data_IF_620100040333
#
_entry.id   IF_620100040333
#
_cell.length_a   1.000
_cell.length_b   1.000
_cell.length_c   1.000
_cell.angle_alpha   90.00
_cell.angle_beta   90.00
_cell.angle_gamma   90.00
#
_symmetry.space_group_name_H-M   'P 1'
#
loop_
_entity.id
_entity.type
_entity.pdbx_description
1 polymer ?
#
# COMPACT_ATOMS: atom_id res chain seq x y z
N UNK A 1 -1.35 0.00 -21.72
CA UNK A 1 -2.58 -0.81 -21.37
C UNK A 1 -3.16 -1.95 -22.15
N UNK A 2 -2.91 -3.04 -21.51
CA UNK A 2 -3.14 -4.45 -22.36
C UNK A 2 -4.88 -4.61 -22.11
N UNK A 3 -5.10 -5.23 -23.26
CA UNK A 3 -6.79 -5.67 -23.47
C UNK A 3 -6.95 -6.59 -22.48
N UNK A 4 -7.33 -7.12 -21.44
CA UNK A 4 -7.80 -8.76 -20.97
C UNK A 4 -8.39 -9.05 -21.62
N UNK A 5 -8.07 -10.30 -21.91
CA UNK A 5 -8.62 -11.15 -23.11
C UNK A 5 -9.83 -11.55 -22.30
N UNK A 6 -9.74 -11.84 -21.23
CA UNK A 6 -10.88 -12.23 -20.58
C UNK A 6 -12.14 -11.55 -20.61
N UNK A 7 -11.92 -10.54 -20.04
CA UNK A 7 -13.19 -9.46 -19.93
C UNK A 7 -13.63 -8.65 -21.03
N UNK A 8 -12.14 -8.18 -22.04
CA UNK A 8 -12.65 -7.09 -23.61
C UNK A 8 -12.35 -5.66 -22.52
N UNK A 9 -11.89 -5.59 -21.55
CA UNK A 9 -11.63 -4.41 -20.77
C UNK A 9 -10.08 -4.31 -20.67
N UNK A 10 -9.58 -3.23 -21.07
CA UNK A 10 -8.01 -2.57 -21.12
C UNK A 10 -7.69 -2.54 -19.62
N UNK A 11 -6.35 -3.37 -19.57
CA UNK A 11 -5.40 -3.73 -18.08
C UNK A 11 -4.46 -2.42 -17.97
N UNK A 12 -4.55 -1.96 -16.22
CA UNK A 12 -3.59 -1.73 -16.24
C UNK A 12 -3.23 -2.43 -14.42
N UNK A 13 -2.10 -2.44 -15.15
CA UNK A 13 -1.15 -3.49 -13.49
C UNK A 13 -0.43 -2.77 -12.81
N UNK A 14 -1.00 -3.16 -11.66
CA UNK A 14 0.32 -1.78 -10.66
C UNK A 14 1.10 -2.87 -10.06
N UNK A 15 2.36 -2.56 -9.43
CA UNK A 15 3.31 -2.92 -8.69
C UNK A 15 2.90 -2.50 -7.19
N UNK A 16 4.32 -2.45 -6.37
CA UNK A 16 4.62 -2.24 -5.44
C UNK A 16 4.68 -0.46 -5.11
N UNK A 17 4.19 0.50 -4.45
CA UNK A 17 4.39 1.70 -4.48
C UNK A 17 3.42 2.52 -5.44
N UNK A 18 2.96 1.63 -6.44
CA UNK A 18 2.20 2.11 -7.79
C UNK A 18 0.22 2.07 -6.93
N UNK A 19 -0.12 2.94 -7.40
CA UNK A 19 -1.44 2.97 -7.47
C UNK A 19 -2.08 3.49 -9.19
N UNK A 20 -3.59 3.30 -9.12
CA UNK A 20 -4.25 4.00 -10.12
C UNK A 20 -5.71 3.96 -9.86
N UNK A 21 -6.27 5.29 -10.12
CA UNK A 21 -7.53 5.14 -10.32
C UNK A 21 -8.44 5.41 -11.64
N UNK A 22 -9.64 5.04 -11.71
CA UNK A 22 -10.75 5.49 -13.25
C UNK A 22 -11.82 5.67 -12.71
N UNK A 23 -12.09 6.20 -13.95
CA UNK A 23 -13.53 6.55 -14.07
C UNK A 23 -14.09 5.59 -15.11
N UNK A 24 -13.06 5.25 -15.99
CA UNK A 24 -13.67 4.01 -17.21
C UNK A 24 -13.87 2.92 -16.70
N UNK A 25 -14.30 1.84 -17.71
CA UNK A 25 -14.40 0.25 -17.80
C UNK A 25 -12.76 -0.14 -18.16
N UNK A 26 -12.70 -0.41 -16.97
CA UNK A 26 -11.23 -0.66 -16.98
C UNK A 26 -10.80 -1.66 -16.06
N UNK A 27 -9.56 -2.63 -16.02
CA UNK A 27 -9.27 -3.53 -14.88
C UNK A 27 -7.85 -2.68 -14.44
N UNK A 28 -7.68 -2.43 -13.27
CA UNK A 28 -6.65 -2.59 -12.16
C UNK A 28 -6.33 -3.88 -11.46
N UNK A 29 -4.85 -4.36 -12.25
CA UNK A 29 -4.50 -5.55 -11.24
C UNK A 29 -3.76 -5.72 -10.75
N UNK A 30 -3.50 -6.28 -9.59
CA UNK A 30 -1.99 -6.80 -8.85
C UNK A 30 -2.03 -7.89 -8.55
N UNK A 31 -0.51 -8.35 -8.10
CA UNK A 31 -0.19 -9.50 -7.66
C UNK A 31 0.52 -9.52 -6.02
N UNK A 32 -0.35 -10.29 -5.20
CA UNK A 32 0.31 -9.38 -3.79
C UNK A 32 0.55 -10.86 -2.97
N UNK A 33 1.52 -11.21 -2.55
CA UNK A 33 2.31 -11.38 -1.46
C UNK A 33 1.74 -10.74 0.30
N UNK A 34 3.25 -10.77 0.54
CA UNK A 34 3.18 -10.37 2.13
C UNK A 34 2.57 -8.38 2.11
N UNK A 35 2.86 -8.14 0.52
CA UNK A 35 2.11 -6.23 0.27
C UNK A 35 0.60 -6.40 0.79
N UNK A 36 0.08 -5.33 0.94
CA UNK A 36 -1.05 -5.20 1.05
C UNK A 36 -1.67 -4.21 -0.36
N UNK A 37 -2.69 -4.23 -0.86
CA UNK A 37 -3.69 -3.55 -1.81
C UNK A 37 -4.58 -3.42 -1.07
N UNK A 38 -5.24 -2.12 -1.05
CA UNK A 38 -6.67 -0.95 -1.03
C UNK A 38 -7.68 -0.98 -2.02
N UNK A 39 -8.91 -1.59 -2.67
CA UNK A 39 -9.25 -1.16 -3.30
C UNK A 39 -10.29 -0.04 -2.88
N UNK A 40 -10.44 1.40 -3.39
CA UNK A 40 -11.57 2.44 -2.94
C UNK A 40 -12.13 2.83 -3.57
N UNK A 41 -13.44 3.10 -3.59
CA UNK A 41 -14.64 3.01 -4.32
C UNK A 41 -15.87 4.35 -3.53
N UNK A 42 -16.50 4.70 -5.16
CA UNK A 42 -18.34 5.23 -4.41
C UNK A 42 -19.12 4.02 -5.11
N UNK A 43 -20.39 4.09 -4.29
CA UNK A 43 -21.65 3.36 -4.83
C UNK A 43 -22.17 4.05 -5.73
N UNK A 44 -22.11 5.73 -5.33
CA UNK A 44 -23.09 6.55 -6.37
C UNK A 44 -22.76 7.41 -7.74
N UNK A 45 -21.43 6.77 -7.87
CA UNK A 45 -20.50 6.97 -9.03
C UNK A 45 -19.58 5.81 -9.65
N UNK A 46 -19.21 5.62 -10.93
CA UNK A 46 -18.38 4.55 -11.08
C UNK A 46 -16.74 5.06 -11.41
N UNK A 47 -16.62 5.18 -10.01
CA UNK A 47 -14.99 6.10 -9.66
C UNK A 47 -14.35 4.76 -8.73
N UNK A 48 -13.25 4.52 -9.04
CA UNK A 48 -12.19 3.85 -7.89
C UNK A 48 -11.44 4.19 -7.96
N UNK A 49 -10.08 3.01 -7.13
CA UNK A 49 -8.68 2.93 -7.38
C UNK A 49 -8.03 1.76 -6.71
N UNK A 50 -7.13 1.41 -6.89
CA UNK A 50 -6.41 0.05 -6.33
C UNK A 50 -5.29 1.03 -6.02
N UNK A 51 -4.32 0.62 -4.65
CA UNK A 51 -2.82 0.60 -4.39
C UNK A 51 -1.98 -0.42 -4.01
N UNK A 52 -0.89 -0.65 -4.17
CA UNK A 52 -0.50 -1.60 -3.55
C UNK A 52 1.19 -1.30 -3.07
N UNK A 53 0.76 -1.34 -1.67
CA UNK A 53 2.13 -1.17 -0.45
C UNK A 53 2.20 -2.21 -0.43
N UNK A 54 3.83 -1.57 0.58
CA UNK A 54 4.50 -3.04 1.70
C UNK A 54 4.79 -1.82 2.60
N UNK A 55 4.76 -2.09 3.87
CA UNK A 55 5.64 -1.09 4.74
C UNK A 55 7.24 -1.91 4.73
N UNK A 56 8.18 -0.78 5.06
CA UNK A 56 9.26 -1.63 5.56
C UNK A 56 8.79 -2.03 7.02
N UNK A 57 10.08 -2.64 7.18
CA UNK A 57 10.19 -3.61 8.38
C UNK A 57 10.75 -2.81 9.45
N UNK A 58 9.92 -2.03 10.55
CA UNK A 58 10.72 -1.33 11.43
C UNK A 58 12.03 -1.85 12.18
N UNK A 59 12.48 -1.10 12.70
CA UNK A 59 13.98 -0.89 13.53
C UNK A 59 14.17 -1.30 14.53
N UNK A 60 12.77 -1.01 15.27
CA UNK A 60 12.51 -0.93 16.57
C UNK A 60 10.82 -1.61 16.80
N UNK A 61 10.32 -2.30 16.10
CA UNK A 61 9.22 -3.03 16.23
C UNK A 61 7.73 -2.01 16.78
N UNK A 62 7.86 -0.95 17.02
CA UNK A 62 6.51 0.00 16.59
C UNK A 62 6.47 0.44 15.55
N UNK A 63 5.00 -0.04 15.36
CA UNK A 63 4.33 0.43 13.99
C UNK A 63 4.34 1.72 13.77
N UNK A 64 4.45 2.88 14.69
CA UNK A 64 3.92 3.72 14.84
C UNK A 64 4.83 4.86 14.16
N UNK A 65 6.42 4.38 13.92
CA UNK A 65 7.52 5.83 13.94
C UNK A 65 7.93 5.75 12.28
N UNK A 66 7.58 4.90 11.37
CA UNK A 66 7.94 5.40 10.14
C UNK A 66 7.59 4.06 8.92
N UNK A 67 7.01 2.60 9.31
CA UNK A 67 6.47 2.07 8.46
C UNK A 67 5.12 2.77 8.34
N UNK A 68 4.50 3.64 9.66
CA UNK A 68 2.94 4.27 9.17
C UNK A 68 2.82 5.27 8.59
N UNK A 69 4.62 5.98 8.18
CA UNK A 69 3.83 7.05 7.61
C UNK A 69 4.14 6.69 5.88
N UNK A 70 4.72 5.44 5.49
CA UNK A 70 4.91 4.95 4.36
C UNK A 70 3.61 4.50 4.07
N UNK A 71 2.56 3.84 4.71
CA UNK A 71 1.18 3.26 4.64
C UNK A 71 -0.08 4.60 4.30
N UNK A 72 0.59 5.39 5.09
CA UNK A 72 -0.57 6.82 5.49
C UNK A 72 -0.26 7.32 4.02
N UNK A 73 0.72 7.70 3.40
CA UNK A 73 1.33 8.52 2.15
C UNK A 73 0.48 7.60 1.13
N UNK A 74 0.94 6.14 1.25
CA UNK A 74 0.26 5.18 0.07
C UNK A 74 -1.27 5.40 0.07
N UNK A 75 -1.91 5.56 0.88
CA UNK A 75 -3.20 5.61 1.13
C UNK A 75 -3.84 7.43 1.00
N UNK A 76 -3.17 8.16 1.23
CA UNK A 76 -3.28 9.82 1.22
C UNK A 76 -3.36 9.87 -0.23
N UNK A 77 -2.01 9.58 -1.34
CA UNK A 77 -2.13 9.84 -2.67
C UNK A 77 -3.63 8.97 -3.45
N UNK A 78 -4.06 7.40 -2.88
CA UNK A 78 -5.32 6.89 -3.66
C UNK A 78 -6.33 7.69 -3.39
N UNK A 79 -6.40 8.34 -2.12
CA UNK A 79 -8.05 8.63 -1.22
C UNK A 79 -7.79 10.57 -2.59
N UNK A 80 -6.53 11.61 -2.62
CA UNK A 80 -6.70 12.40 -3.27
C UNK A 80 -6.64 12.56 -4.45
N UNK A 81 -5.98 11.42 -5.02
CA UNK A 81 -6.59 11.58 -6.75
C UNK A 81 -7.94 10.52 -6.67
N UNK A 82 -8.53 9.68 -6.03
CA UNK A 82 -10.61 10.04 -6.25
C UNK A 82 -11.23 11.35 -5.97
N UNK A 83 -10.74 11.95 -4.89
CA UNK A 83 -11.52 13.11 -4.43
C UNK A 83 -11.15 14.16 -6.54
N UNK A 84 -10.16 14.11 -7.14
CA UNK A 84 -9.88 14.93 -7.85
C UNK A 84 -10.94 14.23 -8.92
N UNK A 85 -11.12 12.80 -9.06
CA UNK A 85 -12.28 12.48 -9.63
C UNK A 85 -13.79 12.57 -9.27
N UNK A 86 -14.18 13.19 -8.27
CA UNK A 86 -15.63 13.86 -7.89
C UNK A 86 -16.27 12.74 -6.57
N UNK A 87 -14.96 11.59 -6.48
CA UNK A 87 -15.35 10.60 -5.36
C UNK A 87 -15.50 11.90 -3.76
N UNK A 88 -16.82 11.16 -3.56
CA UNK A 88 -16.86 11.53 -1.69
C UNK A 88 -16.27 10.81 -0.81
N UNK A 89 -15.21 11.85 -0.06
CA UNK A 89 -14.79 11.20 0.87
C UNK A 89 -15.25 10.01 1.64
N UNK A 90 -16.88 10.88 2.45
CA UNK A 90 -17.93 10.22 3.48
C UNK A 90 -18.17 8.87 2.88
N UNK A 91 -18.40 8.45 1.48
CA UNK A 91 -18.71 7.71 0.68
C UNK A 91 -17.73 6.46 0.25
N UNK A 92 -16.99 6.71 0.39
CA UNK A 92 -15.67 5.70 -0.17
C UNK A 92 -16.03 4.40 0.98
N UNK A 93 -15.95 3.78 -0.02
CA UNK A 93 -16.08 1.87 0.79
C UNK A 93 -14.61 1.67 0.22
N UNK A 94 -14.32 0.46 1.04
CA UNK A 94 -13.17 -0.33 1.10
C UNK A 94 -13.17 -1.79 0.85
N UNK A 95 -11.94 -2.45 0.24
CA UNK A 95 -11.49 -3.56 -0.38
C UNK A 95 -10.45 -3.81 0.05
N UNK A 96 -9.84 -4.76 1.40
CA UNK A 96 -8.70 -4.80 1.45
C UNK A 96 -7.98 -6.62 1.06
N UNK A 97 -7.08 -6.70 0.42
CA UNK A 97 -6.39 -8.10 0.17
C UNK A 97 -4.82 -7.72 0.63
N UNK A 98 -4.13 -9.36 0.57
CA UNK A 98 -2.89 -9.40 0.88
C UNK A 98 -2.16 -10.22 2.27
N UNK A 99 -1.30 -9.60 2.57
CA UNK A 99 -0.30 -9.82 4.03
C UNK A 99 -0.01 -11.20 4.05
N UNK A 100 -0.01 -12.12 2.92
CA UNK A 100 1.02 -13.68 2.81
C UNK A 100 1.97 -13.74 3.92
N UNK A 101 1.90 -14.87 4.92
CA UNK A 101 2.79 -14.91 5.33
C UNK A 101 4.06 -16.04 4.58
N UNK A 102 4.25 -15.64 3.43
CA UNK A 102 5.10 -16.84 2.52
C UNK A 102 6.30 -17.77 3.35
N UNK A 103 6.40 -19.18 3.31
CA UNK A 103 7.56 -19.99 4.17
C UNK A 103 8.97 -19.11 4.51
N UNK A 104 9.47 -18.68 3.38
CA UNK A 104 10.74 -17.63 3.61
C UNK A 104 10.43 -16.31 4.87
N UNK A 105 9.47 -15.97 5.22
CA UNK A 105 8.93 -14.82 5.97
C UNK A 105 9.05 -16.15 6.94
N UNK A 106 8.33 -16.93 7.33
CA UNK A 106 8.32 -17.62 8.55
C UNK A 106 9.49 -18.12 9.50
N UNK A 107 10.62 -18.46 8.33
CA UNK A 107 11.56 -18.84 8.89
C UNK A 107 12.39 -17.57 9.26
N UNK A 108 12.36 -16.19 9.26
CA UNK A 108 12.98 -15.20 9.40
C UNK A 108 12.28 -14.61 10.72
N UNK A 109 11.72 -15.40 11.57
CA UNK A 109 10.52 -15.11 12.65
C UNK A 109 10.57 -13.42 13.48
N UNK A 110 11.67 -12.61 13.30
CA UNK A 110 11.97 -11.86 13.96
C UNK A 110 10.89 -10.50 13.55
N UNK A 111 10.05 -10.43 12.50
CA UNK A 111 10.45 -9.03 11.76
C UNK A 111 8.67 -9.72 10.83
N UNK A 112 7.52 -9.75 11.56
CA UNK A 112 6.23 -10.03 10.73
C UNK A 112 5.84 -8.77 9.89
N UNK A 113 6.30 -8.22 8.90
CA UNK A 113 5.88 -7.50 8.17
C UNK A 113 4.18 -7.93 7.67
N UNK A 114 4.17 -9.09 7.40
CA UNK A 114 2.40 -9.60 6.60
C UNK A 114 1.33 -9.22 8.06
N UNK A 115 1.82 -9.14 9.12
CA UNK A 115 0.39 -9.10 10.30
C UNK A 115 0.61 -7.58 10.54
N UNK A 116 2.28 -6.84 10.18
CA UNK A 116 2.05 -5.50 10.71
C UNK A 116 0.94 -4.58 9.39
N UNK A 117 1.18 -5.22 7.91
CA UNK A 117 0.64 -4.38 7.48
C UNK A 117 -0.91 -4.39 7.18
N UNK A 118 -1.06 -5.63 7.62
CA UNK A 118 -2.28 -6.37 8.62
C UNK A 118 -3.13 -4.90 8.90
N UNK A 119 -2.50 -5.26 10.06
CA UNK A 119 -2.56 -3.96 11.52
C UNK A 119 -2.95 -2.52 11.02
N UNK A 120 -1.87 -2.60 10.39
CA UNK A 120 -1.77 -1.00 10.15
C UNK A 120 -2.92 -0.94 9.11
N UNK A 121 -3.61 -1.44 8.15
CA UNK A 121 -4.66 -1.28 7.37
C UNK A 121 -5.69 -1.11 7.94
N UNK A 122 -6.49 -2.25 9.03
CA UNK A 122 -7.48 -1.81 9.73
C UNK A 122 -7.42 -0.76 10.29
N UNK A 123 -6.30 -0.44 11.15
CA UNK A 123 -6.34 0.60 11.90
C UNK A 123 -6.78 2.10 11.36
N UNK A 124 -6.27 2.55 10.15
CA UNK A 124 -5.51 3.29 8.97
C UNK A 124 -7.51 3.96 8.64
N UNK A 125 -8.18 2.60 7.78
CA UNK A 125 -9.49 2.60 7.56
C UNK A 125 -10.69 2.98 8.88
N UNK A 126 -10.24 2.86 10.16
CA UNK A 126 -11.70 2.99 11.21
C UNK A 126 -11.10 4.28 11.58
N UNK A 127 -9.97 4.55 11.65
CA UNK A 127 -9.29 6.11 11.71
C UNK A 127 -9.93 7.35 11.04
N UNK A 128 -9.81 7.14 9.77
CA UNK A 128 -10.70 7.19 8.32
C UNK A 128 -12.11 7.76 8.52
N UNK A 129 -12.85 6.28 9.20
CA UNK A 129 -13.92 5.95 8.96
C UNK A 129 -14.50 5.48 7.63
N UNK A 130 -13.67 4.74 7.41
CA UNK A 130 -14.16 4.18 6.13
C UNK A 130 -14.38 2.69 5.78
N UNK A 131 -15.60 2.43 5.74
CA UNK A 131 -16.09 0.84 5.81
C UNK A 131 -15.60 0.14 4.99
N UNK A 132 -14.99 -1.17 5.50
CA UNK A 132 -14.64 -2.16 4.60
C UNK A 132 -15.82 -3.42 4.42
N UNK A 133 -15.92 -3.16 3.08
CA UNK A 133 -16.97 -4.00 2.58
C UNK A 133 -16.76 -5.58 2.70
N UNK A 134 -15.55 -6.07 2.43
CA UNK A 134 -14.76 -7.47 2.10
C UNK A 134 -13.08 -7.12 2.07
N UNK A 135 -12.83 -8.35 2.70
CA UNK A 135 -11.45 -8.80 2.88
C UNK A 135 -11.00 -10.09 2.81
N UNK A 136 -9.32 -9.90 1.62
CA UNK A 136 -9.09 -11.12 2.01
C UNK A 136 -7.57 -11.16 2.51
N UNK A 137 -7.13 -11.75 3.49
CA UNK A 137 -5.98 -11.01 3.86
C UNK A 137 -5.16 -12.33 4.67
N UNK A 138 -3.51 -12.35 4.62
CA UNK A 138 -3.44 -13.49 5.66
C UNK A 138 -2.97 -14.44 4.39
N UNK A 139 -3.02 -15.91 5.52
CA UNK A 139 -2.39 -17.20 4.83
C UNK A 139 -1.16 -17.46 3.87
N UNK A 140 -0.59 -18.50 3.24
CA UNK A 140 0.47 -18.56 2.63
C UNK A 140 0.51 -18.67 1.29
N UNK A 141 0.01 -18.57 0.84
CA UNK A 141 -0.44 -18.57 -0.98
C UNK A 141 -0.22 -16.89 -1.56
N UNK A 142 0.28 -16.62 -2.33
CA UNK A 142 0.14 -15.37 -2.95
C UNK A 142 -1.32 -15.28 -3.67
N UNK A 143 -1.97 -14.13 -3.80
CA UNK A 143 -2.99 -13.78 -4.19
C UNK A 143 -3.57 -12.74 -5.59
N UNK A 144 -3.70 -13.15 -6.92
CA UNK A 144 -4.26 -11.89 -7.94
C UNK A 144 -5.33 -11.11 -7.11
N UNK A 145 -5.25 -9.84 -7.98
CA UNK A 145 -6.69 -9.02 -7.81
C UNK A 145 -6.67 -8.62 -9.10
N UNK A 146 -7.93 -8.52 -9.27
CA UNK A 146 -8.34 -7.61 -10.60
C UNK A 146 -9.77 -6.77 -9.77
N UNK A 147 -9.57 -5.49 -9.97
CA UNK A 147 -10.89 -4.49 -9.43
C UNK A 147 -11.14 -3.90 -10.72
N UNK A 148 -12.37 -3.96 -11.01
CA UNK A 148 -13.09 -3.12 -11.39
C UNK A 148 -13.76 -1.74 -10.65
N UNK A 149 -12.80 -0.53 -11.24
CA UNK A 149 -13.08 0.81 -10.29
C UNK A 149 -14.73 1.05 -10.83
N UNK A 150 -15.17 0.73 -11.93
CA UNK A 150 -16.43 1.57 -12.19
C UNK A 150 -18.07 0.86 -11.47
N UNK A 151 -17.50 -0.29 -11.39
CA UNK A 151 -18.82 -1.01 -10.45
C UNK A 151 -18.19 -1.48 -8.90
N UNK A 152 -16.82 -1.10 -8.48
CA UNK A 152 -16.64 -1.58 -7.15
C UNK A 152 -16.62 -3.14 -6.78
N UNK A 153 -16.39 -4.05 -8.01
CA UNK A 153 -16.42 -5.75 -7.73
C UNK A 153 -14.32 -5.86 -8.26
N UNK A 154 -14.56 -6.86 -7.20
CA UNK A 154 -13.14 -7.23 -7.01
C UNK A 154 -13.06 -9.20 -7.40
N UNK A 155 -12.19 -9.77 -8.43
CA UNK A 155 -12.35 -10.87 -8.95
C UNK A 155 -10.72 -11.35 -8.07
N UNK A 156 -10.62 -12.21 -6.94
CA UNK A 156 -9.62 -12.80 -6.45
C UNK A 156 -9.07 -14.00 -6.63
N UNK A 157 -7.93 -14.40 -6.86
CA UNK A 157 -7.59 -15.73 -6.56
C UNK A 157 -6.61 -16.04 -6.30
N UNK A 158 -6.25 -17.19 -5.58
CA UNK A 158 -4.98 -18.00 -4.79
C UNK A 158 -3.59 -18.25 -6.55
N UNK A 159 -2.85 -18.29 -6.01
CA UNK A 159 -1.64 -18.74 -6.99
C UNK A 159 -0.80 -19.06 -6.52
N UNK A 160 0.07 -20.08 -7.03
CA UNK A 160 1.59 -21.46 -6.60
C UNK A 160 2.22 -20.40 -7.71
N UNK A 161 2.02 -19.62 -9.06
CA UNK A 161 2.90 -20.03 -10.13
C UNK A 161 4.03 -19.19 -10.04
N UNK A 162 4.33 -18.14 -9.21
CA UNK A 162 4.64 -16.65 -8.91
C UNK A 162 5.45 -16.66 -7.54
N UNK A 163 5.59 -17.91 -6.73
CA UNK A 163 5.60 -17.70 -5.47
C UNK A 163 7.23 -17.21 -5.22
N UNK A 164 7.96 -17.77 -5.74
CA UNK A 164 9.50 -17.72 -5.59
C UNK A 164 10.18 -16.09 -6.22
N UNK A 165 9.56 -16.22 -7.79
CA UNK A 165 9.36 -14.69 -8.28
C UNK A 165 9.05 -13.65 -7.10
N UNK A 166 7.62 -13.74 -6.95
CA UNK A 166 7.10 -13.11 -6.26
C UNK A 166 8.51 -12.41 -4.58
N UNK A 167 8.56 -13.61 -3.42
CA UNK A 167 9.66 -13.18 -2.84
C UNK A 167 10.84 -12.59 -3.22
N UNK A 168 11.62 -12.82 -4.33
CA UNK A 168 12.59 -12.20 -4.96
C UNK A 168 12.27 -10.67 -4.68
N UNK A 169 11.12 -10.16 -5.34
CA UNK A 169 10.90 -8.96 -5.79
C UNK A 169 10.59 -8.45 -4.34
N UNK A 170 9.53 -8.78 -3.45
CA UNK A 170 9.47 -8.64 -2.49
C UNK A 170 10.76 -7.83 -1.47
N UNK A 171 11.15 -8.87 -1.21
CA UNK A 171 12.91 -8.72 -0.44
C UNK A 171 13.80 -7.71 -1.16
N UNK A 172 13.60 -7.69 -2.53
CA UNK A 172 14.64 -6.33 -3.16
C UNK A 172 13.71 -4.77 -2.88
N UNK A 173 12.20 -5.07 -2.78
CA UNK A 173 11.39 -3.71 -2.51
C UNK A 173 11.59 -3.38 -1.13
N UNK A 174 11.51 -4.71 -0.66
CA UNK A 174 11.86 -3.96 1.23
C UNK A 174 12.94 -3.47 0.97
N UNK A 175 14.36 -3.87 0.93
CA UNK A 175 15.85 -3.51 0.36
C UNK A 175 15.59 -2.07 0.53
N UNK A 176 15.36 -1.91 -0.88
CA UNK A 176 15.05 -0.13 -1.50
C UNK A 176 14.19 0.78 -0.54
N UNK A 177 13.19 0.06 -0.14
CA UNK A 177 12.44 1.00 1.05
C UNK A 177 13.09 1.01 2.85
N UNK A 178 13.73 0.13 2.43
CA UNK A 178 14.79 0.28 4.17
C UNK A 178 15.86 1.42 3.74
N UNK A 179 16.58 1.14 2.49
CA UNK A 179 17.72 2.06 2.07
C UNK A 179 16.91 3.93 2.19
N UNK A 180 15.75 3.86 1.69
CA UNK A 180 14.74 5.06 1.37
C UNK A 180 14.64 5.55 2.44
N UNK A 181 14.32 4.89 3.48
CA UNK A 181 13.73 5.51 4.92
C UNK A 181 14.95 5.75 5.58
N UNK A 182 16.23 5.24 5.41
CA UNK A 182 17.83 5.69 6.44
C UNK A 182 17.95 7.01 5.69
N UNK A 183 18.20 7.15 4.04
CA UNK A 183 18.31 8.28 3.48
C UNK A 183 17.03 9.83 4.13
N UNK A 184 16.04 9.24 4.26
CA UNK A 184 15.36 10.20 4.64
C UNK A 184 15.14 11.01 6.47
N UNK A 185 15.75 9.49 7.23
CA UNK A 185 15.85 10.18 8.47
C UNK A 185 17.28 10.69 8.61
N UNK A 186 18.14 10.34 7.86
CA UNK A 186 19.48 11.48 7.66
C UNK A 186 19.40 12.78 7.12
N UNK A 187 18.48 13.19 6.40
CA UNK A 187 18.18 14.45 5.81
C UNK A 187 17.12 15.14 7.07
N UNK A 188 16.37 14.76 7.75
CA UNK A 188 15.84 15.07 8.69
C UNK A 188 17.04 15.79 10.11
N UNK A 189 18.00 15.05 10.00
CA UNK A 189 19.10 14.82 10.96
C UNK A 189 19.85 15.72 10.71
N UNK A 190 20.21 16.50 9.48
CA UNK A 190 21.03 17.15 8.90
C UNK A 190 20.70 19.19 9.11
N UNK A 191 19.54 19.42 9.54
CA UNK A 191 19.04 20.46 9.65
C UNK A 191 18.95 20.90 11.07
N UNK A 192 20.23 21.86 11.11
CA UNK A 192 20.76 22.59 12.21
C UNK A 192 21.83 22.45 13.09
N UNK A 193 22.78 22.62 11.78
CA UNK A 193 23.72 23.47 11.97
C UNK A 193 24.54 24.54 11.06
N UNK A 194 23.64 25.89 11.23
CA UNK A 194 24.35 27.34 10.67
C UNK A 194 23.77 28.10 11.36
N UNK A 195 25.16 28.96 11.52
CA UNK A 195 25.04 30.29 12.07
C UNK A 195 25.52 30.71 13.31
N UNK A 196 26.09 30.93 14.33
CA UNK A 196 26.47 31.47 15.24
C UNK A 196 26.64 32.91 15.26
N UNK A 197 26.46 34.06 16.16
CA UNK A 197 26.75 35.01 16.35
C UNK A 197 27.11 35.60 18.10
N UNK A 198 27.77 36.06 18.05
CA UNK A 198 28.60 36.51 19.42
C UNK A 198 27.68 37.63 20.27
N UNK A 199 27.83 37.55 21.90
CA UNK A 199 27.46 38.58 22.32
C UNK A 199 28.58 38.82 23.54
N UNK A 200 29.42 39.86 23.22
CA UNK A 200 30.09 40.42 24.38
C UNK A 200 29.08 40.84 25.11
N UNK A 201 29.99 40.96 26.47
CA UNK A 201 29.68 41.16 27.77
C UNK A 201 30.46 42.16 27.95
N UNK A 202 29.31 43.72 28.28
CA UNK A 202 30.27 44.99 28.78
C UNK A 202 29.61 44.74 30.24
N UNK A 203 30.91 44.59 30.93
CA UNK A 203 30.91 45.42 32.25
C UNK A 203 32.59 45.77 32.47
#
# INVERSE_FOLDING_TARGET
>A
MTKNLKFGLPEIYIGPGEFAVSREPVIISTLLGSCISVALFDLDIPAGGLNHFLLPSPKSGSVFSESGRYGVHAMELLINDLLKLGVSRRRLRAKVFGGSAMLSYREKAVYNVPKMNIQFIFEFLDLEKIPVDSYSVGGDLPRKVLFFPHTGKVLMRFTKKTLAALERRESQYSHELREKSDLTVSHLFRGEKTGGTGVEKKE
#
